data_IF_285295504433
#
_entry.id   IF_285295504433
#
_cell.length_a   1.000
_cell.length_b   1.000
_cell.length_c   1.000
_cell.angle_alpha   90.00
_cell.angle_beta   90.00
_cell.angle_gamma   90.00
#
_symmetry.space_group_name_H-M   'P 1'
#
loop_
_entity.id
_entity.type
_entity.pdbx_description
1 polymer ?
#
# COMPACT_ATOMS: atom_id res chain seq x y z
N UNK A 1 -26.85 5.17 12.81
CA UNK A 1 -26.67 4.35 12.02
C UNK A 1 -25.76 3.54 12.50
N UNK A 2 -26.21 1.90 13.10
CA UNK A 2 -25.27 1.12 13.48
C UNK A 2 -24.01 0.76 12.96
N UNK A 3 -22.66 1.11 13.67
CA UNK A 3 -21.68 0.94 13.21
C UNK A 3 -21.42 -1.05 12.96
N UNK A 4 -21.01 -1.06 11.78
CA UNK A 4 -20.95 -2.33 11.04
C UNK A 4 -20.08 -3.14 12.19
N UNK A 5 -20.04 -4.11 12.24
CA UNK A 5 -19.22 -5.15 13.11
C UNK A 5 -17.68 -4.92 12.99
N UNK A 6 -17.50 -4.37 10.95
CA UNK A 6 -16.16 -4.73 10.74
C UNK A 6 -15.61 -3.20 11.45
N UNK A 7 -15.80 -2.01 11.60
CA UNK A 7 -15.61 -0.91 12.04
C UNK A 7 -15.03 -1.10 13.01
N UNK A 8 -15.19 -1.69 13.79
CA UNK A 8 -14.73 -1.70 15.41
C UNK A 8 -13.13 -2.16 15.51
N UNK A 9 -12.40 -1.73 15.92
CA UNK A 9 -10.83 -1.20 16.12
C UNK A 9 -10.85 -2.67 17.23
N UNK A 10 -9.44 -3.62 17.36
CA UNK A 10 -9.37 -4.27 17.98
C UNK A 10 -8.55 -3.48 19.23
N UNK A 11 -8.32 -4.46 20.51
CA UNK A 11 -7.72 -3.71 21.57
C UNK A 11 -5.69 -3.73 21.14
N UNK A 12 -5.20 -2.88 21.96
CA UNK A 12 -4.07 -3.23 21.83
C UNK A 12 -3.21 -4.60 21.97
N UNK A 13 -3.21 -5.23 22.95
CA UNK A 13 -2.67 -6.57 22.33
C UNK A 13 -2.95 -7.63 21.94
N UNK A 14 -4.20 -7.25 21.44
CA UNK A 14 -4.64 -8.20 19.87
C UNK A 14 -3.91 -7.66 18.46
N UNK A 15 -3.44 -6.22 18.52
CA UNK A 15 -3.13 -5.52 17.16
C UNK A 15 -1.56 -5.72 17.44
N UNK A 16 -0.92 -5.60 18.88
CA UNK A 16 0.61 -6.16 18.90
C UNK A 16 0.70 -7.29 18.70
N UNK A 17 0.19 -8.45 18.93
CA UNK A 17 -0.32 -9.93 18.50
C UNK A 17 -0.03 -10.12 17.54
N UNK A 18 -0.92 -9.46 16.78
CA UNK A 18 -1.30 -9.98 15.51
C UNK A 18 0.06 -9.30 14.62
N UNK A 19 0.74 -8.02 14.81
CA UNK A 19 1.94 -7.86 14.39
C UNK A 19 3.01 -8.36 14.66
N UNK A 20 3.39 -9.24 16.00
CA UNK A 20 4.08 -10.17 16.06
C UNK A 20 4.08 -11.44 14.97
N UNK A 21 2.75 -11.75 14.86
CA UNK A 21 2.59 -12.74 14.05
C UNK A 21 3.01 -12.85 12.94
N UNK A 22 2.71 -11.68 12.14
CA UNK A 22 2.78 -10.95 10.91
C UNK A 22 4.58 -10.66 10.85
N UNK A 23 5.31 -10.57 11.79
CA UNK A 23 6.39 -10.33 11.87
C UNK A 23 7.23 -11.60 11.95
N UNK A 24 6.66 -13.11 12.35
CA UNK A 24 6.97 -13.86 12.40
C UNK A 24 7.10 -14.96 11.19
N UNK A 25 6.20 -14.35 10.15
CA UNK A 25 6.49 -14.85 8.37
C UNK A 25 7.35 -13.91 7.67
N UNK A 26 8.37 -13.08 8.71
CA UNK A 26 9.43 -12.73 7.91
C UNK A 26 9.14 -11.28 6.98
N UNK A 27 7.82 -10.59 7.46
CA UNK A 27 7.61 -9.04 7.05
C UNK A 27 7.71 -8.16 7.93
N UNK A 28 8.34 -7.15 7.58
CA UNK A 28 8.35 -5.98 8.69
C UNK A 28 7.20 -5.24 8.80
N UNK A 29 6.95 -4.63 10.29
CA UNK A 29 5.71 -4.54 10.82
C UNK A 29 6.02 -2.73 11.76
N UNK A 30 5.51 -1.41 11.37
CA UNK A 30 5.35 -0.72 11.83
C UNK A 30 3.86 -0.16 12.54
N UNK A 31 4.24 -0.14 14.30
CA UNK A 31 2.68 0.27 14.26
C UNK A 31 2.49 1.95 14.67
N UNK A 32 1.50 2.77 14.31
CA UNK A 32 1.68 4.21 14.04
C UNK A 32 0.54 4.74 14.61
N UNK A 33 -0.20 5.74 15.63
CA UNK A 33 -1.09 5.77 16.58
C UNK A 33 -2.09 6.42 15.31
N UNK A 34 -1.19 7.53 14.73
CA UNK A 34 -2.45 8.07 13.33
C UNK A 34 -2.20 8.23 12.11
N UNK A 35 -2.96 8.69 10.71
CA UNK A 35 -2.82 9.01 9.70
C UNK A 35 -1.55 9.66 9.71
N UNK A 36 -1.23 10.95 9.68
CA UNK A 36 -0.63 11.49 9.40
C UNK A 36 0.69 10.75 10.20
N UNK A 37 1.04 10.28 10.79
CA UNK A 37 2.47 9.80 11.26
C UNK A 37 2.73 8.24 10.21
N UNK A 38 1.52 7.46 9.59
CA UNK A 38 1.81 6.61 8.85
C UNK A 38 2.00 7.25 7.39
N UNK A 39 1.50 8.11 7.10
CA UNK A 39 2.17 9.61 5.12
C UNK A 39 3.11 9.91 5.66
N UNK A 40 4.10 10.12 6.78
CA UNK A 40 5.07 10.57 6.94
C UNK A 40 6.80 9.26 7.09
N UNK A 41 6.13 7.94 7.77
CA UNK A 41 6.66 6.71 7.57
C UNK A 41 6.82 6.48 6.65
N UNK A 42 6.02 6.47 5.53
CA UNK A 42 5.87 5.78 4.05
C UNK A 42 6.66 6.83 3.25
N UNK A 43 6.52 7.89 3.31
CA UNK A 43 7.73 9.37 2.91
C UNK A 43 9.22 8.95 3.29
N UNK A 44 9.78 8.65 4.47
CA UNK A 44 10.73 8.41 4.79
C UNK A 44 11.31 7.23 4.28
N UNK A 45 10.53 6.01 3.97
CA UNK A 45 10.60 4.80 3.52
C UNK A 45 11.40 4.64 2.54
N UNK A 46 10.80 5.85 1.08
CA UNK A 46 11.14 5.77 -0.22
C UNK A 46 12.32 6.79 -0.31
N UNK A 47 13.18 6.25 -0.94
CA UNK A 47 14.25 7.32 -1.25
C UNK A 47 13.71 8.07 -2.35
N UNK A 48 14.67 9.70 -2.94
CA UNK A 48 14.52 10.58 -3.84
C UNK A 48 14.71 9.72 -5.08
N UNK A 49 14.46 9.81 -6.55
CA UNK A 49 14.54 9.04 -7.51
C UNK A 49 13.87 7.70 -7.63
N UNK A 50 13.77 7.47 -7.02
CA UNK A 50 13.31 6.17 -6.80
C UNK A 50 12.03 5.66 -7.40
N UNK A 51 11.43 4.58 -8.64
CA UNK A 51 10.01 4.47 -9.11
C UNK A 51 9.11 4.05 -8.08
N UNK A 52 8.03 4.80 -8.30
CA UNK A 52 7.04 4.61 -7.07
C UNK A 52 5.48 4.17 -8.10
N UNK A 53 4.78 3.10 -7.84
CA UNK A 53 3.41 2.79 -8.34
C UNK A 53 2.84 2.61 -6.72
N UNK A 54 1.14 3.04 -7.10
CA UNK A 54 0.29 2.50 -6.17
C UNK A 54 -0.39 1.68 -6.69
N UNK A 55 -1.33 0.41 -6.04
CA UNK A 55 -1.92 -0.41 -6.53
C UNK A 55 -3.87 -0.07 -6.94
N UNK A 56 -4.32 1.64 -6.45
CA UNK A 56 -5.59 1.83 -6.21
C UNK A 56 -5.78 1.49 -4.63
N UNK A 57 -6.16 2.34 -3.45
CA UNK A 57 -6.23 2.17 -2.14
C UNK A 57 -6.61 3.29 -1.17
N UNK A 58 -8.04 3.05 -0.56
CA UNK A 58 -8.69 3.70 -0.01
C UNK A 58 -8.24 3.98 1.18
N UNK A 59 -7.20 3.22 1.73
CA UNK A 59 -6.40 3.53 2.69
C UNK A 59 -4.75 4.74 2.53
N UNK A 60 -4.88 4.39 1.38
CA UNK A 60 -3.58 5.38 0.84
C UNK A 60 -3.92 6.78 0.19
N UNK A 61 -5.35 6.99 0.64
CA UNK A 61 -6.21 8.20 0.07
C UNK A 61 -6.22 8.73 1.15
N UNK A 62 -7.01 7.99 2.41
CA UNK A 62 -7.47 8.54 3.84
C UNK A 62 -6.27 8.79 4.52
N UNK A 63 -5.20 8.56 4.12
CA UNK A 63 -3.48 9.31 4.78
C UNK A 63 -3.02 10.22 4.28
N UNK A 64 -3.77 10.43 2.85
CA UNK A 64 -3.04 11.61 1.99
C UNK A 64 -1.85 11.27 1.22
N UNK A 65 -1.71 10.08 0.96
CA UNK A 65 -0.51 9.79 0.55
C UNK A 65 -1.09 9.95 -1.39
N UNK A 66 -1.98 9.35 -2.03
CA UNK A 66 -2.39 10.33 -3.36
C UNK A 66 -2.41 10.99 -3.46
N UNK A 67 -2.55 11.54 -2.64
CA UNK A 67 -2.59 13.59 -2.82
C UNK A 67 -1.45 13.85 -2.55
N UNK A 68 -0.68 13.42 -1.94
CA UNK A 68 0.74 13.62 -1.87
C UNK A 68 2.13 13.59 -3.09
N UNK A 69 1.50 12.11 -3.67
CA UNK A 69 1.79 11.99 -4.76
C UNK A 69 0.81 12.45 -6.25
N UNK A 70 0.49 13.16 -6.17
CA UNK A 70 -0.23 14.22 -7.36
C UNK A 70 0.71 15.61 -6.84
N UNK A 71 1.27 15.91 -5.98
CA UNK A 71 2.01 17.39 -5.63
C UNK A 71 3.58 16.63 -6.85
N UNK A 72 3.67 17.71 -7.58
CA UNK A 72 5.20 17.34 -8.04
C UNK A 72 6.21 17.23 -7.01
N UNK A 73 6.44 18.06 -5.88
CA UNK A 73 7.70 17.95 -5.17
C UNK A 73 7.83 16.76 -4.29
N UNK A 74 7.70 15.84 -4.50
CA UNK A 74 8.05 14.46 -3.43
C UNK A 74 9.29 14.12 -4.33
N UNK A 75 10.03 14.39 -5.72
CA UNK A 75 10.93 13.82 -5.95
C UNK A 75 11.26 12.44 -6.43
N UNK A 76 9.70 11.31 -6.27
CA UNK A 76 10.09 10.20 -7.23
C UNK A 76 9.51 10.22 -8.16
N UNK A 77 9.69 8.81 -9.26
CA UNK A 77 8.98 8.56 -10.32
C UNK A 77 7.80 7.93 -10.11
N UNK A 78 6.83 9.09 -10.17
CA UNK A 78 5.70 8.52 -10.40
C UNK A 78 5.04 7.86 -11.36
N UNK A 79 5.37 6.18 -11.62
CA UNK A 79 4.42 5.38 -12.43
C UNK A 79 2.63 5.97 -12.87
N UNK A 80 2.11 6.24 -11.92
CA UNK A 80 0.72 6.02 -11.80
C UNK A 80 0.59 7.50 -12.78
N UNK A 81 1.39 8.06 -12.46
CA UNK A 81 1.06 9.78 -13.40
C UNK A 81 0.80 9.62 -14.73
N UNK A 82 2.57 8.61 -14.88
CA UNK A 82 3.24 8.27 -16.31
C UNK A 82 1.91 7.64 -16.99
N UNK A 83 1.71 6.32 -16.71
CA UNK A 83 0.59 5.57 -17.35
C UNK A 83 -0.72 6.42 -17.63
N UNK A 84 -1.13 7.45 -16.78
CA UNK A 84 -2.58 8.18 -16.88
C UNK A 84 -2.31 8.91 -18.05
N UNK A 85 -0.81 9.72 -18.16
CA UNK A 85 -0.77 10.48 -19.41
C UNK A 85 -0.72 10.32 -20.75
N UNK A 86 -0.31 8.46 -20.39
CA UNK A 86 0.08 8.15 -21.76
C UNK A 86 -0.81 7.96 -23.20
N UNK A 87 -1.00 8.65 -24.04
CA UNK A 87 -2.59 8.77 -24.78
C UNK A 87 -2.22 7.68 -26.04
N UNK A 88 -1.31 6.94 -25.97
CA UNK A 88 -1.57 5.42 -26.62
C UNK A 88 -1.53 3.95 -25.70
N UNK A 89 -2.90 3.99 -26.19
CA UNK A 89 -3.57 2.54 -25.40
C UNK A 89 -2.12 1.62 -25.37
N UNK A 90 -2.14 0.84 -26.46
CA UNK A 90 -0.94 -0.35 -26.04
C UNK A 90 0.38 -0.25 -25.73
N UNK A 91 1.13 1.06 -25.60
CA UNK A 91 1.61 1.83 -24.93
C UNK A 91 1.44 1.43 -23.29
N UNK A 92 0.28 2.40 -22.96
CA UNK A 92 -0.18 2.67 -21.72
C UNK A 92 -0.65 1.30 -20.87
N UNK A 93 -0.73 -0.06 -21.69
CA UNK A 93 -1.40 -0.71 -21.31
C UNK A 93 -0.25 -1.88 -20.84
N UNK A 94 0.92 -1.81 -21.59
CA UNK A 94 2.43 -2.38 -21.52
C UNK A 94 3.21 -2.05 -20.00
N UNK A 95 3.15 -0.07 -20.11
CA UNK A 95 3.70 0.68 -18.62
C UNK A 95 2.49 -0.17 -17.43
N UNK A 96 1.47 -0.26 -17.60
CA UNK A 96 0.40 -0.97 -16.53
C UNK A 96 1.04 -2.01 -16.17
N UNK A 97 1.50 -3.16 -16.74
CA UNK A 97 2.21 -4.57 -16.62
C UNK A 97 2.88 -4.40 -16.11
N UNK A 98 4.06 -3.14 -16.73
CA UNK A 98 5.54 -3.23 -15.96
C UNK A 98 5.69 -2.50 -14.97
N UNK A 99 4.32 -1.53 -14.93
CA UNK A 99 4.65 -0.55 -13.10
C UNK A 99 4.16 -1.70 -12.27
N UNK A 100 3.97 -3.03 -12.09
CA UNK A 100 3.87 -3.90 -10.60
C UNK A 100 5.27 -4.37 -10.54
N UNK A 101 6.40 -4.10 -11.11
CA UNK A 101 7.42 -4.13 -10.90
C UNK A 101 8.76 -2.74 -10.77
N UNK A 102 7.80 -1.97 -9.92
CA UNK A 102 8.37 -0.53 -9.84
C UNK A 102 9.31 -1.45 -8.43
N UNK A 103 9.92 -0.33 -7.79
CA UNK A 103 11.33 0.15 -6.76
C UNK A 103 10.74 -0.25 -5.66
N UNK A 104 9.27 0.78 -5.58
CA UNK A 104 8.32 0.74 -4.40
C UNK A 104 7.33 0.89 -4.98
N UNK A 105 6.12 -0.20 -4.43
CA UNK A 105 4.87 -0.51 -4.79
C UNK A 105 4.07 -0.40 -3.87
N UNK A 106 3.33 0.82 -3.32
CA UNK A 106 2.41 0.92 -2.42
C UNK A 106 0.74 0.29 -2.36
N UNK A 107 0.28 0.05 -1.12
CA UNK A 107 -1.11 -1.23 -1.33
C UNK A 107 -1.71 -0.80 0.06
N UNK A 108 -2.60 -1.90 0.15
CA UNK A 108 -3.27 -2.48 1.30
C UNK A 108 -3.41 -3.69 0.84
N UNK A 109 -4.03 -4.31 2.02
CA UNK A 109 -5.09 -5.67 2.24
C UNK A 109 -6.14 -5.55 2.71
N UNK A 110 -7.07 -6.35 2.38
CA UNK A 110 -8.45 -6.25 2.97
C UNK A 110 -8.67 -6.69 4.06
N UNK A 111 -7.81 -7.92 4.71
CA UNK A 111 -7.54 -8.27 5.91
C UNK A 111 -6.30 -8.46 6.43
N UNK A 112 -5.98 -8.60 7.78
CA UNK A 112 -4.62 -9.24 8.61
C UNK A 112 -5.20 -10.46 9.65
N UNK A 113 -4.93 -11.37 9.49
CA UNK A 113 -5.66 -12.41 10.21
C UNK A 113 -4.47 -12.82 11.78
N UNK A 114 -5.06 -13.03 12.79
CA UNK A 114 -4.37 -12.85 14.01
C UNK A 114 -3.17 -13.91 13.52
N UNK A 115 -3.02 -15.16 13.06
CA UNK A 115 -2.26 -15.42 12.77
C UNK A 115 -1.15 -15.44 12.17
N UNK A 116 -1.02 -13.81 11.23
CA UNK A 116 -0.23 -12.90 10.37
C UNK A 116 -0.54 -13.22 9.10
N UNK A 117 -1.58 -14.11 8.44
CA UNK A 117 -1.84 -14.12 7.03
C UNK A 117 -2.05 -12.53 6.34
N UNK A 118 -2.08 -12.22 5.54
CA UNK A 118 -2.29 -11.23 4.64
C UNK A 118 -3.48 -11.39 3.86
N UNK A 119 -4.90 -11.00 4.09
CA UNK A 119 -5.77 -11.49 2.69
C UNK A 119 -5.61 -9.87 1.98
N UNK A 120 -5.61 -10.59 0.44
CA UNK A 120 -5.46 -9.47 -0.60
C UNK A 120 -6.33 -9.87 -2.05
N UNK A 121 -7.26 -9.17 -2.21
CA UNK A 121 -7.88 -9.83 -3.57
C UNK A 121 -8.67 -8.42 -3.84
N UNK A 122 -8.32 -8.57 -5.97
CA UNK A 122 -8.62 -7.64 -6.30
C UNK A 122 -9.13 -8.17 -7.53
N UNK A 123 -10.08 -7.48 -8.36
CA UNK A 123 -10.94 -8.00 -9.62
C UNK A 123 -9.99 -7.97 -10.61
N UNK A 124 -8.99 -7.57 -10.86
CA UNK A 124 -7.86 -7.13 -12.02
C UNK A 124 -6.80 -8.39 -12.09
N UNK A 125 -6.55 -8.36 -10.53
CA UNK A 125 -5.34 -9.42 -10.21
C UNK A 125 -4.16 -7.84 -10.20
N UNK A 126 -4.51 -6.89 -10.62
CA UNK A 126 -3.17 -5.61 -10.59
C UNK A 126 -2.35 -5.32 -9.46
N UNK A 127 -3.20 -5.37 -8.18
CA UNK A 127 -2.70 -5.61 -7.25
C UNK A 127 -1.03 -6.24 -6.71
N UNK A 128 -2.51 -7.60 -6.61
CA UNK A 128 -1.66 -8.61 -6.21
C UNK A 128 -0.44 -9.86 -7.26
N UNK A 129 -0.15 -9.16 -8.32
CA UNK A 129 0.64 -9.05 -9.14
C UNK A 129 1.90 -8.61 -8.62
N UNK A 130 1.73 -7.58 -8.19
CA UNK A 130 3.08 -6.86 -7.34
C UNK A 130 3.47 -7.58 -6.08
N UNK A 131 2.19 -8.16 -5.58
CA UNK A 131 2.61 -8.08 -4.01
C UNK A 131 3.85 -9.20 -3.47
N UNK A 132 3.24 -10.16 -4.54
CA UNK A 132 4.54 -11.92 -4.21
C UNK A 132 5.48 -11.80 -4.62
N UNK A 133 5.91 -11.22 -5.87
CA UNK A 133 7.11 -11.32 -6.40
C UNK A 133 7.40 -10.13 -7.25
N UNK A 134 6.95 -9.04 -7.70
CA UNK A 134 7.67 -8.43 -8.78
C UNK A 134 8.32 -7.00 -8.27
N UNK A 135 7.43 -6.70 -7.29
CA UNK A 135 7.89 -4.91 -6.46
C UNK A 135 9.21 -5.69 -6.12
N UNK A 136 10.30 -5.05 -5.78
CA UNK A 136 11.49 -4.94 -5.06
C UNK A 136 11.47 -4.47 -3.64
N UNK A 137 10.11 -3.43 -3.32
CA UNK A 137 10.39 -2.96 -1.99
C UNK A 137 8.55 -2.72 -2.09
N UNK A 138 7.86 -3.56 -0.87
CA UNK A 138 6.35 -3.85 -0.89
C UNK A 138 6.11 -3.06 0.36
N UNK A 139 4.88 -1.73 -0.11
CA UNK A 139 4.57 -1.24 1.24
C UNK A 139 3.50 -1.05 1.61
N UNK A 140 2.93 -1.97 2.70
CA UNK A 140 1.54 -2.02 3.00
C UNK A 140 0.62 -1.10 4.14
N UNK A 141 0.10 -0.82 3.58
CA UNK A 141 -0.92 0.43 5.08
C UNK A 141 -1.89 0.11 4.93
N UNK A 142 -2.53 -0.43 6.05
CA UNK A 142 -3.50 -1.04 6.74
C UNK A 142 -4.27 -0.40 8.40
N UNK A 143 -5.16 -0.01 8.20
CA UNK A 143 -5.76 0.41 8.98
C UNK A 143 -6.23 -0.55 10.47
N UNK A 144 -6.35 -0.34 11.48
CA UNK A 144 -6.11 -1.50 12.83
C UNK A 144 -7.65 -2.06 12.79
N UNK A 145 -8.71 -1.76 12.11
CA UNK A 145 -9.88 -2.12 12.07
C UNK A 145 -10.01 -3.26 10.83
N UNK A 146 -8.74 -3.77 10.36
CA UNK A 146 -8.59 -4.89 9.20
C UNK A 146 -8.24 -6.21 9.67
#
# INVERSE_FOLDING_TARGET
MKMAEWDTVPDDQTIVKTAEAVRGRGISVEIVDYRLQALDRVKEMIPKGASVMTGSSTTLDQIGFTEHLRTSDHGWKDLHTAIREEKNEKKRQEMRRKSVTAEYFLGSVNAISRNGELVACDRTGSRVGAYHYAARNLILVAGAQK
#
